data_IF_403123434980
#
_entry.id   IF_403123434980
#
_cell.length_a   1.000
_cell.length_b   1.000
_cell.length_c   1.000
_cell.angle_alpha   90.00
_cell.angle_beta   90.00
_cell.angle_gamma   90.00
#
_symmetry.space_group_name_H-M   'P 1'
#
loop_
_entity.id
_entity.type
_entity.pdbx_description
1 polymer ?
#
# COMPACT_ATOMS: atom_id res chain seq x y z
N UNK A 1 -1.07 33.81 -7.98
CA UNK A 1 -2.87 33.52 -8.56
C UNK A 1 -2.35 32.22 -9.58
N UNK A 2 -2.10 31.14 -9.60
CA UNK A 2 -1.66 30.22 -10.30
C UNK A 2 -1.71 28.77 -9.74
N UNK A 3 -2.04 28.47 -8.55
CA UNK A 3 -1.62 27.40 -7.70
C UNK A 3 -3.35 26.83 -7.70
N UNK A 4 -4.10 27.64 -7.98
CA UNK A 4 -5.33 26.74 -7.56
C UNK A 4 -6.05 25.81 -9.08
N UNK A 5 -5.50 25.87 -10.22
CA UNK A 5 -6.21 25.50 -10.85
C UNK A 5 -5.91 24.03 -11.21
N UNK A 6 -4.42 23.34 -11.18
CA UNK A 6 -4.53 22.06 -10.48
C UNK A 6 -5.11 21.07 -9.93
N UNK A 7 -5.56 21.63 -8.48
CA UNK A 7 -6.42 20.96 -7.96
C UNK A 7 -8.01 20.97 -8.33
N UNK A 8 -8.39 21.81 -9.55
CA UNK A 8 -9.28 20.65 -10.02
C UNK A 8 -9.59 20.41 -11.36
N UNK A 9 -8.67 19.95 -11.56
CA UNK A 9 -8.68 18.71 -12.65
C UNK A 9 -8.22 17.60 -12.16
N UNK A 10 -8.40 17.43 -11.30
CA UNK A 10 -7.77 15.53 -11.14
C UNK A 10 -9.40 14.78 -10.40
N UNK A 11 -10.48 15.60 -10.09
CA UNK A 11 -12.09 15.20 -9.81
C UNK A 11 -12.87 14.22 -11.10
N UNK A 12 -11.69 13.55 -11.58
CA UNK A 12 -12.21 12.48 -12.72
C UNK A 12 -11.89 11.07 -12.30
N UNK A 13 -12.17 10.49 -11.30
CA UNK A 13 -11.78 9.39 -10.89
C UNK A 13 -12.77 8.55 -10.63
N UNK A 14 -13.49 7.60 -10.69
CA UNK A 14 -14.63 7.10 -10.57
C UNK A 14 -14.99 7.63 -9.33
N UNK A 15 -16.42 8.30 -9.12
CA UNK A 15 -16.75 8.85 -7.91
C UNK A 15 -17.89 7.89 -7.26
N UNK A 16 -18.25 6.48 -7.25
CA UNK A 16 -19.41 5.83 -7.15
C UNK A 16 -19.19 5.20 -5.88
N UNK A 17 -17.67 4.47 -5.68
CA UNK A 17 -17.34 3.56 -4.47
C UNK A 17 -16.98 3.98 -2.97
N UNK A 18 -16.10 5.44 -4.11
CA UNK A 18 -15.69 6.51 -2.40
C UNK A 18 -16.49 6.90 -2.22
N UNK A 19 -17.69 7.70 -2.74
CA UNK A 19 -18.90 8.10 -1.88
C UNK A 19 -19.57 7.60 -0.92
N UNK A 20 -19.85 6.14 -1.66
CA UNK A 20 -19.87 5.28 -0.70
C UNK A 20 -19.56 4.97 0.90
N UNK A 21 -17.85 4.72 0.71
CA UNK A 21 -17.55 4.35 1.93
C UNK A 21 -17.42 5.61 2.70
N UNK A 22 -17.16 7.09 1.95
CA UNK A 22 -16.75 8.34 2.60
C UNK A 22 -18.63 8.70 3.34
N UNK A 23 -19.78 8.14 2.94
CA UNK A 23 -21.03 8.14 3.75
C UNK A 23 -21.24 7.43 4.66
N UNK A 24 -20.26 5.93 4.73
CA UNK A 24 -20.35 5.63 6.19
C UNK A 24 -19.19 6.11 7.07
N UNK A 25 -18.56 6.07 6.85
CA UNK A 25 -17.61 7.20 7.72
C UNK A 25 -18.21 8.29 8.03
N UNK A 26 -18.87 9.11 7.67
CA UNK A 26 -19.56 10.57 7.97
C UNK A 26 -21.02 10.00 9.03
N UNK A 27 -21.58 8.39 9.11
CA UNK A 27 -22.39 8.77 9.34
C UNK A 27 -22.08 7.78 11.06
N UNK A 28 -20.86 7.37 11.21
CA UNK A 28 -20.47 6.73 12.43
C UNK A 28 -20.20 8.37 13.33
N UNK A 29 -19.60 9.70 12.56
CA UNK A 29 -19.08 10.77 13.19
C UNK A 29 -20.12 11.64 12.91
N UNK A 30 -20.92 12.43 14.21
CA UNK A 30 -22.69 12.87 14.16
C UNK A 30 -22.01 14.03 14.15
N UNK A 31 -20.98 14.99 14.50
CA UNK A 31 -21.24 16.77 14.31
C UNK A 31 -20.46 17.26 13.13
N UNK A 32 -21.04 17.88 12.60
CA UNK A 32 -21.05 18.88 11.54
C UNK A 32 -19.77 19.34 11.34
N UNK A 33 -18.59 19.59 12.50
CA UNK A 33 -17.30 20.45 12.61
C UNK A 33 -16.25 19.15 12.31
N UNK A 34 -16.58 17.48 12.45
CA UNK A 34 -15.90 16.09 12.92
C UNK A 34 -15.72 15.49 11.03
N UNK A 35 -17.10 15.95 10.66
CA UNK A 35 -17.33 15.37 9.73
C UNK A 35 -16.75 15.78 8.90
N UNK A 36 -16.30 17.38 8.39
CA UNK A 36 -15.63 18.00 7.49
C UNK A 36 -14.12 18.05 7.63
N UNK A 37 -13.96 17.70 9.02
CA UNK A 37 -12.55 16.91 9.26
C UNK A 37 -12.04 15.46 8.74
N UNK A 38 -12.96 14.54 9.24
CA UNK A 38 -12.55 12.93 8.59
C UNK A 38 -12.85 12.95 6.92
N UNK A 39 -13.48 13.84 6.05
CA UNK A 39 -13.63 14.09 5.10
C UNK A 39 -12.47 14.78 4.28
N UNK A 40 -11.55 15.73 4.59
CA UNK A 40 -10.58 16.34 3.94
C UNK A 40 -9.26 15.67 4.35
N UNK A 41 -9.18 14.85 5.52
CA UNK A 41 -8.49 14.05 5.57
C UNK A 41 -7.83 12.84 5.16
N UNK A 42 -9.40 11.96 4.78
CA UNK A 42 -9.04 11.06 4.07
C UNK A 42 -8.98 11.23 2.54
N UNK A 43 -9.47 12.54 2.02
CA UNK A 43 -9.24 13.26 0.95
C UNK A 43 -7.83 13.20 0.41
N UNK A 44 -7.20 13.68 1.15
CA UNK A 44 -5.56 13.85 1.08
C UNK A 44 -5.06 12.55 1.04
N UNK A 45 -5.48 12.14 1.90
CA UNK A 45 -4.37 10.38 2.44
C UNK A 45 -4.86 9.77 0.77
N UNK A 46 -6.01 9.51 0.60
CA UNK A 46 -6.19 9.05 -0.99
C UNK A 46 -5.39 9.51 -2.05
N UNK A 47 -5.59 10.58 -2.15
CA UNK A 47 -4.54 11.56 -3.10
C UNK A 47 -2.94 11.12 -2.83
N UNK A 48 -3.24 11.37 -1.82
CA UNK A 48 -0.96 10.88 -1.85
C UNK A 48 -1.32 9.70 -2.02
N UNK A 49 -1.64 8.28 -1.41
CA UNK A 49 -1.38 6.99 -1.59
C UNK A 49 -1.12 7.07 -2.78
N UNK A 50 -2.63 7.32 -3.48
CA UNK A 50 -2.36 6.65 -5.04
C UNK A 50 -1.53 7.51 -5.83
N UNK A 51 -1.08 8.97 -5.53
CA UNK A 51 0.11 9.44 -6.45
C UNK A 51 1.20 8.75 -6.38
N UNK A 52 1.50 8.02 -4.75
CA UNK A 52 2.81 7.53 -4.22
C UNK A 52 2.88 5.97 -5.32
N UNK A 53 1.67 5.31 -5.53
CA UNK A 53 1.52 4.21 -5.64
C UNK A 53 1.57 4.25 -7.21
N UNK A 54 1.04 5.13 -8.30
CA UNK A 54 1.59 5.29 -9.32
C UNK A 54 3.09 5.23 -9.78
N UNK A 55 4.01 6.36 -8.69
CA UNK A 55 5.39 6.29 -9.14
C UNK A 55 6.16 4.80 -8.92
N UNK A 56 5.42 4.42 -7.06
CA UNK A 56 7.05 3.99 -6.76
C UNK A 56 5.93 2.20 -6.56
N UNK A 57 4.50 2.25 -7.00
CA UNK A 57 3.66 0.80 -7.05
C UNK A 57 4.32 -0.25 -8.38
N UNK A 58 4.27 -1.69 -7.48
CA UNK A 58 4.88 -2.76 -8.03
C UNK A 58 3.46 -3.38 -8.32
N UNK A 59 3.07 -3.79 -10.16
CA UNK A 59 2.57 -4.53 -9.96
C UNK A 59 3.51 -6.27 -10.04
N UNK A 60 2.21 -7.20 -9.40
CA UNK A 60 3.19 -8.38 -9.04
C UNK A 60 3.00 -9.03 -10.77
N UNK A 61 4.01 -9.63 -10.95
CA UNK A 61 4.15 -10.76 -11.88
C UNK A 61 3.64 -11.64 -11.89
N UNK A 62 2.97 -12.65 -12.92
CA UNK A 62 1.85 -13.49 -12.58
C UNK A 62 0.77 -13.51 -12.06
N UNK A 63 0.43 -12.63 -11.04
CA UNK A 63 -1.12 -12.74 -10.59
C UNK A 63 -2.14 -12.58 -11.45
N UNK A 64 -2.76 -14.19 -12.13
CA UNK A 64 -3.60 -14.28 -12.70
C UNK A 64 -4.71 -13.77 -11.52
N UNK A 65 -5.37 -12.54 -11.75
CA UNK A 65 -6.76 -11.80 -11.07
C UNK A 65 -8.02 -12.53 -12.02
N UNK A 66 -8.06 -13.79 -10.96
CA UNK A 66 -9.85 -13.47 -11.76
C UNK A 66 -10.51 -12.38 -11.90
N UNK A 67 -11.22 -12.48 -12.98
CA UNK A 67 -12.13 -11.21 -13.72
C UNK A 67 -12.54 -10.37 -12.71
N UNK A 68 -13.10 -10.31 -11.28
CA UNK A 68 -13.58 -10.03 -10.37
C UNK A 68 -12.80 -9.46 -8.97
N UNK A 69 -11.21 -9.70 -8.83
CA UNK A 69 -10.66 -9.07 -8.38
C UNK A 69 -9.90 -7.72 -8.41
N UNK A 70 -9.54 -6.87 -7.83
CA UNK A 70 -9.13 -5.69 -7.68
C UNK A 70 -7.55 -6.12 -8.06
N UNK A 71 -6.75 -5.51 -8.98
CA UNK A 71 -5.31 -5.77 -9.16
C UNK A 71 -4.68 -5.01 -8.41
N UNK A 72 -4.00 -5.66 -6.96
CA UNK A 72 -3.03 -5.23 -5.75
C UNK A 72 -2.35 -4.65 -6.12
N UNK A 73 -1.81 -3.52 -5.86
CA UNK A 73 -0.76 -2.74 -6.03
C UNK A 73 0.48 -2.72 -4.62
N UNK A 74 1.50 -2.81 -4.92
CA UNK A 74 2.76 -3.23 -3.81
C UNK A 74 3.56 -1.73 -3.94
N UNK A 75 3.76 -1.46 -2.58
CA UNK A 75 4.86 -0.68 -2.05
C UNK A 75 6.07 -1.84 -2.47
N UNK A 76 7.79 -1.27 -2.59
CA UNK A 76 8.50 -1.53 -2.28
C UNK A 76 8.91 -2.19 -0.59
N UNK A 77 9.57 -3.45 -0.58
CA UNK A 77 9.61 -4.47 0.87
C UNK A 77 10.37 -3.15 1.46
N UNK A 78 11.42 -2.51 1.07
CA UNK A 78 12.16 -1.19 1.34
C UNK A 78 11.51 -0.36 2.16
N UNK A 79 10.06 0.04 1.93
CA UNK A 79 8.89 1.21 2.30
C UNK A 79 8.63 0.54 3.76
N UNK A 80 7.88 1.72 4.54
CA UNK A 80 7.14 1.25 5.39
C UNK A 80 6.09 2.20 5.78
N UNK A 81 4.86 1.60 6.12
CA UNK A 81 3.65 3.11 6.33
C UNK A 81 4.70 3.84 7.23
N UNK A 82 5.20 3.94 8.34
CA UNK A 82 6.04 5.04 8.79
C UNK A 82 6.61 6.12 7.96
N UNK A 83 7.67 5.31 6.84
CA UNK A 83 8.46 5.89 5.67
C UNK A 83 7.40 6.93 4.79
N UNK A 84 6.23 6.46 4.69
CA UNK A 84 5.28 7.10 3.75
C UNK A 84 4.52 8.07 4.92
N UNK A 85 4.20 7.73 5.82
CA UNK A 85 3.66 8.85 6.69
C UNK A 85 4.35 10.13 6.81
N UNK A 86 5.99 9.86 7.10
CA UNK A 86 6.63 10.84 6.84
C UNK A 86 6.63 11.89 5.77
N UNK A 87 6.60 10.99 4.67
CA UNK A 87 6.60 11.73 3.73
C UNK A 87 5.01 12.64 3.30
N UNK A 88 4.23 12.15 3.89
CA UNK A 88 2.97 12.99 4.07
C UNK A 88 2.80 13.91 4.80
N UNK A 89 3.46 13.94 5.55
CA UNK A 89 3.39 14.61 6.65
C UNK A 89 4.17 15.95 6.27
N UNK A 90 5.52 15.45 5.26
CA UNK A 90 6.08 16.92 4.99
C UNK A 90 5.79 17.16 4.19
N UNK A 91 4.65 16.46 2.97
CA UNK A 91 3.93 17.24 2.01
C UNK A 91 2.64 18.12 2.45
N UNK A 92 2.42 17.77 3.78
CA UNK A 92 1.17 18.18 4.43
C UNK A 92 1.51 19.65 5.34
N UNK A 93 2.90 19.82 6.09
CA UNK A 93 3.40 21.28 6.67
C UNK A 93 2.70 21.94 6.38
N UNK A 94 2.06 22.92 5.00
CA UNK A 94 1.33 24.21 5.12
C UNK A 94 0.43 23.80 5.28
N UNK A 95 -0.30 23.05 5.85
CA UNK A 95 -2.24 22.75 6.23
C UNK A 95 -2.05 22.48 7.02
N UNK A 96 -1.80 23.39 8.42
CA UNK A 96 -1.99 23.13 10.14
C UNK A 96 -3.41 22.76 10.28
N UNK A 97 -4.48 22.19 9.35
CA UNK A 97 -5.68 21.83 9.36
C UNK A 97 -5.48 19.97 9.41
N UNK A 98 -4.49 19.63 8.72
CA UNK A 98 -4.79 17.95 8.20
C UNK A 98 -3.32 17.53 8.55
N UNK A 99 -3.25 17.78 9.78
CA UNK A 99 -2.14 16.95 10.21
C UNK A 99 -3.57 15.64 11.82
N UNK A 100 -2.75 14.50 10.21
CA UNK A 100 -3.51 13.24 11.16
C UNK A 100 -2.02 12.18 12.01
N UNK A 101 -2.54 12.28 12.57
CA UNK A 101 -1.04 10.91 13.18
C UNK A 101 -0.86 9.81 12.57
N UNK A 102 0.56 9.42 12.59
CA UNK A 102 0.56 8.22 12.25
C UNK A 102 -0.45 6.65 12.39
N UNK A 103 -1.10 6.38 13.75
CA UNK A 103 -1.89 5.68 13.60
C UNK A 103 -3.58 5.48 13.43
N UNK A 104 -3.94 6.73 13.18
CA UNK A 104 -4.95 7.23 12.26
C UNK A 104 -4.73 7.12 10.47
N UNK A 105 -3.63 7.48 10.06
CA UNK A 105 -3.23 7.32 8.95
C UNK A 105 -3.07 5.82 8.37
N UNK A 106 -2.39 5.09 9.24
CA UNK A 106 -2.58 3.74 9.05
C UNK A 106 -3.43 3.01 8.70
N UNK A 107 -4.38 3.21 10.18
CA UNK A 107 -5.86 2.22 10.01
C UNK A 107 -6.68 3.15 8.86
N UNK A 108 -6.77 4.35 8.76
CA UNK A 108 -7.74 4.73 7.27
C UNK A 108 -6.88 4.04 5.95
N UNK A 109 -5.34 3.67 5.89
CA UNK A 109 -5.13 3.08 4.77
C UNK A 109 -5.93 1.44 4.77
N UNK A 110 -5.99 0.97 5.98
CA UNK A 110 -5.92 -0.52 6.15
C UNK A 110 -7.55 -0.51 5.64
N UNK A 111 -8.55 0.61 6.04
CA UNK A 111 -9.76 0.24 5.87
C UNK A 111 -10.40 0.73 4.29
N UNK A 112 -9.76 1.68 3.84
CA UNK A 112 -10.13 2.68 2.62
C UNK A 112 -9.02 1.94 0.77
N UNK A 113 -8.31 1.94 1.61
CA UNK A 113 -7.03 1.39 0.63
C UNK A 113 -6.59 -0.01 0.44
N UNK A 114 -6.91 -1.10 1.07
CA UNK A 114 -7.05 -2.62 0.97
C UNK A 114 -6.23 -2.84 -0.31
N UNK A 115 -6.06 -2.63 -1.33
CA UNK A 115 -5.81 -2.73 -2.97
C UNK A 115 -3.97 -1.93 -2.76
N UNK A 116 -3.80 -1.54 -1.69
CA UNK A 116 -2.44 -0.66 -1.84
C UNK A 116 -1.68 -1.52 -1.04
N UNK A 117 -0.64 -2.36 -0.38
CA UNK A 117 0.07 -2.66 0.05
C UNK A 117 1.51 -2.72 0.13
N UNK A 118 1.83 -3.11 1.02
CA UNK A 118 3.55 -3.46 1.52
C UNK A 118 4.00 -4.64 1.07
N UNK A 119 4.74 -5.14 -0.07
CA UNK A 119 5.40 -5.76 -0.20
C UNK A 119 6.15 -6.37 1.03
N UNK A 120 5.24 -8.24 1.20
CA UNK A 120 6.31 -8.90 2.51
C UNK A 120 7.87 -9.58 1.73
N UNK A 121 8.55 -9.33 2.63
CA UNK A 121 9.79 -9.79 2.28
C UNK A 121 9.49 -11.54 1.67
N UNK A 122 8.57 -12.17 1.75
CA UNK A 122 7.84 -13.57 1.18
C UNK A 122 7.00 -13.41 -0.16
N UNK A 123 6.56 -12.18 -0.75
CA UNK A 123 5.99 -12.24 -1.56
C UNK A 123 6.77 -12.44 -2.94
N UNK A 124 8.18 -12.07 -2.85
CA UNK A 124 9.23 -12.36 -3.96
C UNK A 124 9.88 -13.30 -4.19
N UNK A 125 9.33 -14.53 -3.76
CA UNK A 125 9.89 -15.86 -3.58
C UNK A 125 9.14 -16.37 -4.84
N UNK A 126 10.04 -16.80 -5.98
CA UNK A 126 9.57 -17.86 -6.89
C UNK A 126 8.82 -19.21 -6.55
N UNK A 127 8.26 -20.01 -6.87
CA UNK A 127 7.36 -21.57 -6.50
C UNK A 127 8.97 -21.99 -6.04
N UNK A 128 9.97 -22.15 -6.65
CA UNK A 128 11.39 -23.01 -6.39
C UNK A 128 11.55 -22.44 -4.83
N UNK A 129 11.84 -21.37 -4.56
CA UNK A 129 12.29 -20.58 -3.76
C UNK A 129 11.36 -20.75 -2.28
N UNK A 130 10.16 -20.34 -2.76
CA UNK A 130 8.97 -21.10 -1.76
C UNK A 130 8.60 -22.09 -1.29
N UNK A 131 9.26 -23.44 -2.34
CA UNK A 131 9.34 -24.79 -1.84
C UNK A 131 10.59 -25.14 -0.98
N UNK A 132 11.45 -24.67 -1.04
CA UNK A 132 12.95 -24.66 -0.69
C UNK A 132 13.04 -24.28 1.11
N UNK A 133 12.06 -23.43 1.16
CA UNK A 133 12.11 -22.67 2.48
C UNK A 133 11.18 -23.06 3.26
N UNK A 134 9.98 -24.02 2.70
CA UNK A 134 9.17 -24.97 3.23
C UNK A 134 9.71 -26.11 3.75
N UNK A 135 10.50 -26.46 2.80
CA UNK A 135 11.21 -27.87 2.88
C UNK A 135 12.37 -27.78 4.47
N UNK A 136 12.73 -26.72 4.00
CA UNK A 136 14.01 -26.50 5.29
C UNK A 136 13.25 -26.31 6.83
N UNK A 137 12.40 -25.85 7.09
CA UNK A 137 11.43 -25.49 7.93
C UNK A 137 10.97 -26.39 8.56
N UNK A 138 10.50 -27.55 7.71
CA UNK A 138 9.44 -28.68 8.24
C UNK A 138 10.04 -29.93 7.97
N UNK A 139 11.22 -30.23 7.17
CA UNK A 139 12.08 -31.36 7.64
C UNK A 139 13.37 -31.34 8.48
N UNK A 140 13.87 -31.79 9.45
CA UNK A 140 14.50 -31.92 10.24
C UNK A 140 15.86 -32.65 9.56
N UNK A 141 15.77 -33.44 8.08
CA UNK A 141 16.98 -34.45 7.78
C UNK A 141 17.20 -33.48 6.67
N UNK A 142 18.49 -33.74 6.12
CA UNK A 142 19.36 -33.17 4.92
C UNK A 142 18.82 -31.28 4.76
N UNK A 143 19.19 -30.79 6.26
CA UNK A 143 18.98 -29.49 6.09
C UNK A 143 20.24 -28.87 5.04
N UNK A 144 21.38 -29.04 5.20
CA UNK A 144 22.00 -28.63 4.98
C UNK A 144 22.30 -28.70 3.40
N UNK A 145 21.70 -30.06 2.73
CA UNK A 145 21.37 -29.79 1.10
C UNK A 145 20.65 -29.17 0.71
N UNK A 146 19.46 -28.87 1.30
CA UNK A 146 18.45 -28.67 1.24
C UNK A 146 18.58 -27.04 1.10
N UNK A 147 19.41 -26.26 2.19
CA UNK A 147 20.22 -24.80 2.19
C UNK A 147 21.28 -24.56 1.38
N UNK A 148 21.66 -25.86 0.88
CA UNK A 148 22.90 -25.03 -0.83
C UNK A 148 22.21 -25.42 -1.71
N UNK A 149 21.13 -25.98 -2.18
CA UNK A 149 19.98 -26.11 -3.08
C UNK A 149 19.46 -24.59 -2.68
N UNK A 150 18.93 -23.97 -2.11
CA UNK A 150 18.33 -22.71 -1.58
C UNK A 150 19.03 -21.40 -2.02
N UNK A 151 20.32 -21.53 -1.58
CA UNK A 151 21.73 -20.66 -1.99
C UNK A 151 21.85 -20.25 -3.25
N UNK A 152 22.53 -21.78 -3.57
CA UNK A 152 22.37 -21.67 -5.35
C UNK A 152 21.22 -21.05 -6.30
N UNK A 153 20.22 -21.39 -6.09
CA UNK A 153 18.96 -20.82 -6.61
C UNK A 153 19.15 -19.13 -6.59
N UNK A 154 19.37 -18.88 -5.05
CA UNK A 154 19.30 -17.28 -5.26
C UNK A 154 20.33 -16.75 -5.96
N UNK A 155 22.05 -17.10 -5.86
CA UNK A 155 22.92 -16.75 -6.58
C UNK A 155 22.98 -16.26 -7.79
N UNK A 156 21.77 -17.71 -8.57
CA UNK A 156 21.56 -17.94 -9.89
C UNK A 156 20.78 -16.86 -10.83
N UNK A 157 19.93 -16.48 -9.85
CA UNK A 157 18.79 -15.47 -9.96
C UNK A 157 19.56 -13.84 -10.12
N UNK A 158 20.57 -13.64 -8.91
CA UNK A 158 21.32 -12.60 -9.07
C UNK A 158 22.55 -12.32 -10.25
N UNK A 159 22.55 -13.73 -10.79
CA UNK A 159 23.76 -13.86 -12.19
C UNK A 159 25.17 -13.77 -11.08
N UNK A 160 25.13 -14.84 -10.44
CA UNK A 160 26.27 -14.90 -9.67
C UNK A 160 26.78 -16.21 -9.54
#
# INVERSE_FOLDING_TARGET
MQDIYLITQIFAFDDGCITLQLNKLVQKHKHQNIKTFWRYNYNALLYFINNYAEIHGLLLPGCHVHQDAYQTIYFPTADTKRKIYNLYIDSVVNFDDAKMDESTFCHLWDIYIPEIQIMSPQSDLCEVCQHLKYEISHNCDDTIIKTNKYIIHINLAHGE
#
